data_IF_927067037948
#
_entry.id   IF_927067037948
#
_cell.length_a   1.000
_cell.length_b   1.000
_cell.length_c   1.000
_cell.angle_alpha   90.00
_cell.angle_beta   90.00
_cell.angle_gamma   90.00
#
_symmetry.space_group_name_H-M   'P 1'
#
loop_
_entity.id
_entity.type
_entity.pdbx_description
1 polymer ?
#
# COMPACT_ATOMS: atom_id res chain seq x y z
N UNK A 1 31.11 43.01 7.74
CA UNK A 1 30.60 41.49 7.65
C UNK A 1 29.76 41.30 6.54
N UNK A 2 30.27 41.46 5.57
CA UNK A 2 29.33 41.02 3.94
C UNK A 2 29.46 39.73 4.63
N UNK A 3 27.91 39.11 4.34
CA UNK A 3 27.80 37.54 4.43
C UNK A 3 27.57 37.53 2.51
N UNK A 4 28.41 36.54 2.54
CA UNK A 4 28.66 36.06 0.86
C UNK A 4 27.33 34.98 1.37
N UNK A 5 26.30 35.09 1.45
CA UNK A 5 25.43 33.96 0.93
C UNK A 5 25.42 33.27 -0.21
N UNK A 6 26.32 32.12 -0.43
CA UNK A 6 26.59 31.50 -1.65
C UNK A 6 25.71 30.43 -1.65
N UNK A 7 24.70 30.17 -2.44
CA UNK A 7 23.38 29.87 -2.99
C UNK A 7 24.10 28.48 -3.34
N UNK A 8 23.96 27.53 -3.65
CA UNK A 8 24.30 26.12 -4.33
C UNK A 8 23.27 25.52 -4.36
N UNK A 9 23.02 24.64 -5.52
CA UNK A 9 21.22 24.18 -5.88
C UNK A 9 21.51 22.67 -6.92
N UNK A 10 20.57 21.70 -5.88
CA UNK A 10 20.29 20.24 -6.23
C UNK A 10 19.63 20.07 -7.87
N UNK A 11 20.39 19.47 -8.65
CA UNK A 11 19.03 18.69 -9.63
C UNK A 11 18.55 17.28 -9.44
N UNK A 12 17.45 17.62 -9.27
CA UNK A 12 16.44 16.74 -10.09
C UNK A 12 15.22 17.28 -10.48
N UNK A 13 15.24 16.98 -11.96
CA UNK A 13 14.10 16.91 -12.57
C UNK A 13 12.85 17.77 -12.36
N UNK A 14 12.35 18.25 -13.82
CA UNK A 14 11.13 19.18 -14.15
C UNK A 14 10.01 18.41 -14.40
N UNK A 15 9.15 19.34 -14.41
CA UNK A 15 7.88 19.86 -15.44
C UNK A 15 7.55 21.00 -15.57
N UNK A 16 8.21 21.08 -17.11
CA UNK A 16 7.87 22.25 -17.65
C UNK A 16 9.70 22.70 -17.92
N UNK A 17 10.88 22.44 -18.68
CA UNK A 17 11.32 23.44 -19.16
C UNK A 17 12.97 22.81 -18.78
N UNK A 18 13.84 22.49 -20.10
CA UNK A 18 15.00 22.64 -19.60
C UNK A 18 15.60 23.83 -19.67
N UNK A 19 16.89 24.12 -18.80
CA UNK A 19 17.92 25.35 -18.26
C UNK A 19 18.61 25.16 -17.21
N UNK A 20 19.76 24.82 -17.30
CA UNK A 20 20.63 25.02 -16.26
C UNK A 20 20.70 25.74 -15.27
N UNK A 21 20.79 25.49 -14.01
CA UNK A 21 21.17 26.49 -12.87
C UNK A 21 20.04 26.69 -11.76
N UNK A 22 19.88 26.46 -10.25
CA UNK A 22 19.83 26.72 -9.86
C UNK A 22 18.21 27.60 -8.62
N UNK A 23 17.30 27.11 -8.88
CA UNK A 23 16.24 27.67 -8.03
C UNK A 23 14.91 26.61 -7.75
N UNK A 24 14.63 26.33 -6.72
CA UNK A 24 13.00 25.48 -6.42
C UNK A 24 12.29 26.42 -6.63
N UNK A 25 11.40 26.53 -8.14
CA UNK A 25 10.29 27.14 -8.54
C UNK A 25 9.01 26.58 -8.89
N UNK A 26 7.76 26.72 -8.03
CA UNK A 26 6.44 26.15 -8.19
C UNK A 26 5.82 27.33 -8.93
N UNK A 27 4.76 26.87 -9.88
CA UNK A 27 3.62 27.37 -10.67
C UNK A 27 2.86 26.90 -10.38
N UNK A 28 1.59 27.49 -11.06
CA UNK A 28 0.71 27.35 -10.92
C UNK A 28 -0.41 27.27 -9.79
N UNK A 29 -2.03 27.22 -9.72
CA UNK A 29 -2.74 27.55 -8.34
C UNK A 29 -2.51 26.88 -7.05
N UNK A 30 -1.58 25.70 -7.04
CA UNK A 30 -1.02 25.18 -6.05
C UNK A 30 0.05 25.22 -5.39
N UNK A 31 1.14 25.89 -6.09
CA UNK A 31 2.20 26.65 -6.30
C UNK A 31 2.47 26.81 -4.15
N UNK A 32 1.46 28.15 -4.12
CA UNK A 32 1.34 29.14 -2.87
C UNK A 32 1.52 27.31 -1.89
N UNK A 33 0.78 26.41 -2.13
CA UNK A 33 0.47 25.93 -0.94
C UNK A 33 1.67 24.52 -0.72
N UNK A 34 1.98 23.87 -1.95
CA UNK A 34 3.33 23.29 -2.50
C UNK A 34 4.46 24.01 -1.50
N UNK A 35 4.81 25.11 -1.72
CA UNK A 35 6.03 26.05 -1.12
C UNK A 35 5.51 25.92 0.41
N UNK A 36 4.84 25.92 0.79
CA UNK A 36 4.31 26.57 2.07
C UNK A 36 4.29 25.07 2.59
N UNK A 37 3.76 24.09 2.37
CA UNK A 37 3.55 22.20 2.98
C UNK A 37 5.29 22.08 3.07
N UNK A 38 6.09 22.54 1.33
CA UNK A 38 6.97 21.60 1.61
C UNK A 38 8.15 22.32 2.85
N UNK A 39 8.03 23.86 2.96
CA UNK A 39 9.22 24.57 3.92
C UNK A 39 8.74 24.26 5.28
N UNK A 40 7.73 24.22 5.35
CA UNK A 40 6.81 23.51 7.10
C UNK A 40 7.78 21.66 7.43
N UNK A 41 7.46 21.49 6.70
CA UNK A 41 7.70 19.83 6.32
C UNK A 41 9.38 19.66 6.44
N UNK A 42 9.80 20.41 6.20
CA UNK A 42 12.08 20.24 6.10
C UNK A 42 12.00 21.24 7.27
N UNK A 43 11.44 22.32 7.79
CA UNK A 43 11.59 22.85 9.08
C UNK A 43 11.87 22.12 10.26
N UNK A 44 10.47 21.31 10.51
CA UNK A 44 9.93 19.87 11.37
C UNK A 44 10.59 18.67 10.99
N UNK A 45 11.28 18.58 10.16
CA UNK A 45 12.10 17.51 10.19
C UNK A 45 13.58 17.99 10.42
N UNK A 46 13.54 18.72 9.77
CA UNK A 46 15.47 19.08 10.73
C UNK A 46 15.24 19.66 12.26
N UNK A 47 14.19 20.04 12.90
CA UNK A 47 13.97 20.05 14.22
C UNK A 47 13.61 19.01 15.13
N UNK A 48 13.77 17.73 14.30
CA UNK A 48 13.74 16.46 14.62
C UNK A 48 15.27 16.25 14.50
N UNK A 49 15.67 16.19 13.28
CA UNK A 49 16.79 15.59 12.96
C UNK A 49 17.86 16.57 11.69
N UNK A 50 18.45 17.65 12.38
CA UNK A 50 18.83 18.47 11.37
C UNK A 50 19.93 18.22 10.42
N UNK A 51 20.46 16.93 9.98
CA UNK A 51 21.68 16.48 8.97
C UNK A 51 20.89 14.82 8.37
N UNK A 52 19.22 14.99 8.99
CA UNK A 52 18.85 14.46 7.78
C UNK A 52 17.89 14.80 6.54
N UNK A 53 18.06 16.06 6.82
CA UNK A 53 17.13 16.83 5.70
C UNK A 53 17.82 18.50 4.88
N UNK A 54 17.74 18.85 3.99
CA UNK A 54 18.22 20.13 3.76
C UNK A 54 17.86 20.82 4.28
N UNK A 55 18.42 21.84 5.20
CA UNK A 55 17.59 22.97 6.35
C UNK A 55 17.10 24.11 5.27
N UNK A 56 15.60 24.39 5.52
CA UNK A 56 15.01 25.77 4.61
C UNK A 56 15.93 26.84 5.34
N UNK A 57 15.49 27.80 4.41
CA UNK A 57 16.15 29.36 5.14
C UNK A 57 14.90 30.31 4.73
N UNK A 58 14.78 30.12 3.75
CA UNK A 58 13.25 30.92 3.44
C UNK A 58 12.39 30.36 2.04
N UNK A 59 11.38 31.08 2.09
CA UNK A 59 10.68 31.05 1.28
C UNK A 59 9.70 32.24 0.51
N UNK A 60 9.18 32.04 -0.12
CA UNK A 60 8.50 33.54 -1.17
C UNK A 60 8.02 33.16 -2.13
N UNK A 61 7.10 34.63 -2.20
CA UNK A 61 5.94 34.96 -3.83
C UNK A 61 7.20 35.48 -4.62
N UNK A 62 7.33 35.42 -5.77
CA UNK A 62 8.01 36.99 -6.87
C UNK A 62 7.26 37.91 -6.75
N UNK A 63 8.29 38.94 -7.06
CA UNK A 63 7.02 40.17 -7.27
C UNK A 63 6.40 40.37 -8.35
N UNK A 64 7.23 39.83 -9.46
CA UNK A 64 6.48 40.07 -10.72
C UNK A 64 5.55 38.80 -11.49
N UNK A 65 5.49 37.76 -11.11
CA UNK A 65 4.96 36.56 -11.37
C UNK A 65 4.52 36.09 -10.23
N UNK A 66 3.28 34.75 -10.61
CA UNK A 66 2.60 34.13 -9.67
C UNK A 66 3.41 32.89 -9.51
N UNK A 67 4.69 32.92 -9.15
CA UNK A 67 5.87 31.84 -8.95
C UNK A 67 6.03 32.24 -7.47
N UNK A 68 5.92 31.07 -6.69
CA UNK A 68 7.14 30.85 -5.47
C UNK A 68 8.04 30.08 -5.56
N UNK A 69 8.76 30.44 -4.13
CA UNK A 69 10.15 29.77 -4.31
C UNK A 69 10.61 29.61 -3.04
N UNK A 70 11.75 28.81 -2.57
CA UNK A 70 12.08 27.94 -1.46
C UNK A 70 13.57 27.43 -1.79
N UNK A 71 14.30 28.60 -0.40
CA UNK A 71 15.56 28.29 -0.14
C UNK A 71 15.62 27.24 1.12
N UNK A 72 16.84 26.24 0.46
CA UNK A 72 17.62 25.32 1.47
C UNK A 72 18.91 25.19 1.57
N UNK A 73 19.38 24.58 2.47
CA UNK A 73 20.75 23.86 1.71
C UNK A 73 21.14 23.24 0.70
N UNK A 74 22.36 23.27 0.35
CA UNK A 74 22.57 22.59 -1.01
C UNK A 74 22.98 21.57 -0.61
N UNK A 75 22.69 19.97 -1.02
CA UNK A 75 22.95 18.63 -0.62
C UNK A 75 23.79 17.93 -2.39
N UNK A 76 25.02 17.58 -2.18
CA UNK A 76 25.23 16.73 -3.30
C UNK A 76 24.98 15.35 -3.58
N UNK A 77 24.12 14.89 -4.36
CA UNK A 77 23.24 13.90 -4.02
C UNK A 77 23.98 12.75 -4.55
N UNK A 78 24.89 12.25 -4.12
CA UNK A 78 25.58 10.41 -4.41
C UNK A 78 24.44 9.62 -4.77
N UNK A 79 24.92 8.44 -4.35
CA UNK A 79 24.09 7.06 -4.47
C UNK A 79 22.50 7.59 -3.69
N UNK A 80 21.72 7.10 -5.08
CA UNK A 80 20.21 7.25 -4.93
C UNK A 80 19.61 5.83 -5.39
N UNK A 81 19.26 5.14 -4.21
CA UNK A 81 18.67 5.25 -3.27
C UNK A 81 19.97 5.02 -2.05
N UNK A 82 19.72 5.54 -1.29
CA UNK A 82 21.07 5.30 0.00
C UNK A 82 21.29 4.19 0.68
N UNK A 83 22.05 3.38 1.43
CA UNK A 83 22.15 2.25 1.74
C UNK A 83 21.48 2.28 2.81
N UNK A 84 20.72 0.53 2.21
CA UNK A 84 19.60 0.21 3.43
C UNK A 84 19.39 0.47 4.83
N UNK A 85 21.03 0.05 5.40
CA UNK A 85 21.17 -0.30 6.71
C UNK A 85 21.08 1.28 7.29
N UNK A 86 22.23 1.90 6.95
CA UNK A 86 21.86 3.67 7.40
C UNK A 86 20.79 3.90 6.94
N UNK A 87 20.09 4.33 6.40
CA UNK A 87 19.16 4.92 5.21
C UNK A 87 17.89 4.39 6.44
N UNK A 88 17.37 3.18 7.00
CA UNK A 88 16.40 2.75 7.61
C UNK A 88 16.50 3.17 9.13
N UNK A 89 18.08 3.29 9.54
CA UNK A 89 18.03 3.37 11.15
C UNK A 89 17.87 5.31 11.22
N UNK A 90 18.05 5.92 10.19
CA UNK A 90 18.13 7.57 10.51
C UNK A 90 16.70 7.83 10.44
N UNK A 91 16.05 6.95 9.25
CA UNK A 91 14.66 7.38 9.33
C UNK A 91 13.79 6.69 10.43
N UNK A 92 14.14 5.72 11.06
CA UNK A 92 13.21 5.03 12.41
C UNK A 92 13.75 6.29 13.32
N UNK A 93 15.17 6.56 13.80
CA UNK A 93 15.36 7.35 14.67
C UNK A 93 14.08 8.87 14.90
N UNK A 94 14.58 9.41 12.90
CA UNK A 94 13.74 10.25 13.22
C UNK A 94 11.70 10.22 13.81
N UNK A 95 11.50 9.19 13.71
CA UNK A 95 10.10 8.70 13.51
C UNK A 95 9.97 8.27 15.22
N UNK A 96 11.20 7.74 15.81
CA UNK A 96 11.34 7.46 17.38
C UNK A 96 11.34 8.84 18.30
N UNK A 97 12.41 9.71 17.72
CA UNK A 97 12.41 11.16 18.71
C UNK A 97 11.49 12.06 17.87
N UNK A 98 10.79 12.13 17.14
CA UNK A 98 9.64 13.12 16.76
C UNK A 98 8.51 13.36 17.87
N UNK A 99 7.95 14.46 18.30
CA UNK A 99 7.00 14.48 19.29
C UNK A 99 6.08 15.23 18.70
N UNK A 100 4.47 14.89 18.85
CA UNK A 100 3.70 15.68 17.87
C UNK A 100 3.25 16.97 18.99
N UNK A 101 3.40 18.42 18.32
CA UNK A 101 3.19 19.43 19.14
C UNK A 101 1.44 19.55 20.18
N UNK A 102 0.71 18.69 19.72
CA UNK A 102 -0.99 18.64 20.36
C UNK A 102 -0.44 17.51 20.92
N UNK A 103 0.54 16.03 20.70
CA UNK A 103 -0.26 14.90 21.18
C UNK A 103 -0.83 14.35 19.79
N UNK A 104 -1.21 14.66 18.99
CA UNK A 104 -2.31 14.18 18.46
C UNK A 104 -1.74 13.90 16.59
N UNK A 105 -2.35 13.10 15.99
CA UNK A 105 -2.27 13.22 14.30
C UNK A 105 -2.72 14.20 13.38
N UNK A 106 -2.22 14.87 12.45
CA UNK A 106 -2.03 15.55 11.79
C UNK A 106 -0.81 16.64 11.61
N UNK A 107 -0.95 17.79 11.49
CA UNK A 107 -0.59 18.80 10.72
C UNK A 107 -0.76 20.17 11.17
N UNK A 108 0.06 21.45 10.95
CA UNK A 108 -0.53 22.71 11.06
C UNK A 108 -0.69 23.72 10.14
N UNK A 109 -0.37 22.52 8.72
CA UNK A 109 -0.80 23.30 7.66
C UNK A 109 -0.75 21.62 6.27
N UNK A 110 -1.25 22.49 5.61
CA UNK A 110 -1.90 21.75 4.72
C UNK A 110 -0.19 21.60 3.56
N UNK A 111 -0.05 20.08 3.18
CA UNK A 111 1.00 19.65 2.83
C UNK A 111 1.00 18.80 1.31
N UNK A 112 1.78 18.64 0.38
CA UNK A 112 1.18 17.94 -0.87
C UNK A 112 2.01 17.17 -0.93
N UNK A 113 1.84 15.97 -2.21
CA UNK A 113 2.62 15.19 -2.52
C UNK A 113 2.56 15.20 -4.37
N UNK A 114 3.73 15.50 -4.71
CA UNK A 114 3.72 16.17 -6.03
C UNK A 114 2.45 17.51 -6.30
N UNK A 115 2.00 17.98 -7.13
CA UNK A 115 0.46 18.64 -6.79
C UNK A 115 -0.78 18.03 -6.27
N UNK A 116 -0.83 16.90 -5.70
CA UNK A 116 -1.99 16.45 -4.64
C UNK A 116 -1.99 17.44 -3.75
N UNK A 117 -3.02 17.83 -2.86
CA UNK A 117 -3.43 18.18 -1.25
C UNK A 117 -3.41 17.20 -0.64
N UNK A 118 -2.63 17.11 0.26
CA UNK A 118 -3.10 15.81 1.62
C UNK A 118 -4.15 16.72 3.05
N UNK A 119 -4.78 15.92 3.22
CA UNK A 119 -5.94 16.71 4.40
C UNK A 119 -4.70 16.14 5.74
N UNK A 120 -4.02 17.57 6.12
CA UNK A 120 -3.32 18.03 7.47
C UNK A 120 -3.36 18.45 7.84
N UNK A 121 -4.04 19.70 7.62
CA UNK A 121 -4.69 20.92 8.78
C UNK A 121 -4.96 20.66 9.64
N UNK A 122 -5.23 19.50 10.28
CA UNK A 122 -6.38 18.42 10.99
C UNK A 122 -5.71 18.35 12.26
N UNK A 123 -6.16 18.33 12.95
CA UNK A 123 -5.98 17.36 14.47
C UNK A 123 -6.74 16.28 14.87
N UNK A 124 -6.54 15.05 15.32
CA UNK A 124 -6.86 13.98 15.69
C UNK A 124 -6.57 13.09 16.36
N UNK A 125 -7.45 12.47 17.32
CA UNK A 125 -6.76 11.87 18.26
C UNK A 125 -6.35 10.27 17.81
N UNK A 126 -7.49 10.01 16.82
CA UNK A 126 -7.43 8.52 16.18
C UNK A 126 -6.64 8.67 15.07
N UNK A 127 -5.79 7.46 14.64
CA UNK A 127 -4.99 7.83 13.38
C UNK A 127 -5.94 6.85 11.95
N UNK A 128 -7.04 5.99 12.65
CA UNK A 128 -7.66 5.16 11.52
C UNK A 128 -8.72 6.26 10.99
N UNK A 129 -9.34 7.34 11.93
CA UNK A 129 -10.28 8.54 11.83
C UNK A 129 -9.11 9.57 10.77
N UNK A 130 -7.74 10.08 10.63
CA UNK A 130 -7.22 10.78 10.23
C UNK A 130 -6.78 10.45 8.70
N UNK A 131 -6.79 8.74 8.98
CA UNK A 131 -6.26 8.15 7.45
C UNK A 131 -7.28 8.00 6.89
N UNK A 132 -8.40 7.62 7.21
CA UNK A 132 -9.76 7.21 6.28
C UNK A 132 -10.41 8.49 5.90
N UNK A 133 -9.97 9.92 6.38
CA UNK A 133 -10.45 11.58 6.03
C UNK A 133 -9.14 11.20 4.75
N UNK A 134 -8.18 11.39 4.88
CA UNK A 134 -6.91 11.25 4.15
C UNK A 134 -7.15 10.43 3.05
N UNK A 135 -7.25 8.95 2.69
CA UNK A 135 -7.38 8.52 1.64
C UNK A 135 -8.96 8.76 0.80
N UNK A 136 -9.57 9.11 2.12
CA UNK A 136 -11.67 9.31 1.17
C UNK A 136 -11.07 10.96 0.51
N UNK A 137 -10.47 11.30 0.78
CA UNK A 137 -9.77 12.62 -0.11
C UNK A 137 -9.46 12.25 -1.36
N UNK A 138 -8.40 11.34 -1.19
CA UNK A 138 -7.12 10.79 -2.61
C UNK A 138 -8.14 10.45 -3.33
N UNK A 139 -9.39 9.13 -2.67
CA UNK A 139 -10.65 9.16 -3.76
C UNK A 139 -11.43 9.49 -4.94
N UNK A 140 -11.84 10.49 -3.74
CA UNK A 140 -12.50 11.92 -4.30
C UNK A 140 -11.98 12.37 -5.61
N UNK A 141 -10.63 12.69 -5.28
CA UNK A 141 -9.80 13.22 -6.36
C UNK A 141 -9.24 12.41 -7.65
N UNK A 142 -9.31 11.04 -7.17
CA UNK A 142 -9.05 10.00 -8.47
C UNK A 142 -10.47 10.25 -9.22
N UNK A 143 -11.86 9.92 -8.40
CA UNK A 143 -13.05 9.88 -8.86
C UNK A 143 -12.63 11.29 -9.97
N UNK A 144 -12.61 13.00 -9.82
CA UNK A 144 -12.76 13.56 -10.51
C UNK A 144 -11.86 13.94 -11.48
N UNK A 145 -10.83 13.13 -11.31
CA UNK A 145 -9.73 12.96 -12.68
C UNK A 145 -10.11 11.95 -13.57
N UNK A 146 -10.80 10.82 -12.83
CA UNK A 146 -10.36 9.92 -14.55
C UNK A 146 -12.22 9.43 -14.45
N UNK A 147 -12.75 9.90 -13.68
CA UNK A 147 -14.11 9.52 -14.05
C UNK A 147 -14.92 8.28 -13.07
N UNK A 148 -16.48 8.07 -13.38
CA UNK A 148 -16.65 7.22 -12.58
C UNK A 148 -16.44 5.67 -12.46
N UNK A 149 -16.24 4.89 -11.92
CA UNK A 149 -15.99 3.22 -11.81
C UNK A 149 -16.32 2.32 -11.24
N UNK A 150 -17.93 2.22 -10.84
CA UNK A 150 -18.63 1.93 -10.00
C UNK A 150 -18.08 0.53 -8.91
N UNK A 151 -17.38 -0.48 -9.77
CA UNK A 151 -16.78 -1.50 -8.73
C UNK A 151 -15.72 -0.97 -8.27
N UNK A 152 -15.06 0.26 -8.31
CA UNK A 152 -13.60 0.76 -8.04
C UNK A 152 -14.35 1.50 -6.78
N UNK A 153 -15.50 2.20 -6.85
CA UNK A 153 -16.15 3.02 -5.92
C UNK A 153 -16.80 2.46 -4.60
N UNK A 154 -17.30 1.14 -5.11
CA UNK A 154 -18.14 0.25 -4.06
C UNK A 154 -16.48 -0.61 -3.33
N UNK A 155 -15.63 -0.52 -3.78
CA UNK A 155 -14.46 -1.08 -3.11
C UNK A 155 -13.37 -0.12 -2.08
N UNK A 156 -13.49 1.76 -2.88
CA UNK A 156 -13.25 2.45 -1.70
C UNK A 156 -14.05 2.83 -0.83
N UNK A 157 -15.87 2.15 -0.38
CA UNK A 157 -16.43 2.60 0.30
C UNK A 157 -16.25 1.38 1.37
N UNK A 158 -15.79 0.21 0.77
CA UNK A 158 -15.63 -1.33 1.96
C UNK A 158 -14.01 -0.92 2.67
N UNK A 159 -13.00 -0.40 1.90
CA UNK A 159 -11.84 0.49 2.11
C UNK A 159 -11.90 1.13 3.08
N UNK A 160 -12.68 2.02 2.87
CA UNK A 160 -13.09 3.14 4.42
C UNK A 160 -13.69 2.38 5.63
N UNK A 161 -14.91 2.02 5.06
CA UNK A 161 -15.76 0.93 5.83
C UNK A 161 -15.64 0.20 7.00
N UNK A 162 -14.85 -0.96 6.68
CA UNK A 162 -14.64 -2.15 6.73
C UNK A 162 -13.14 -2.47 7.04
N UNK A 163 -11.86 -2.51 5.95
CA UNK A 163 -10.71 -2.70 5.84
C UNK A 163 -10.02 -1.30 6.92
N UNK A 164 -10.30 -0.52 6.83
CA UNK A 164 -9.71 0.98 7.62
C UNK A 164 -9.65 0.20 9.38
N UNK A 165 -10.87 0.39 9.43
CA UNK A 165 -11.45 -0.15 11.24
C UNK A 165 -10.88 -1.22 11.54
N UNK A 166 -10.71 -2.24 10.49
CA UNK A 166 -10.12 -3.75 11.34
C UNK A 166 -8.50 -3.51 11.27
N UNK A 167 -7.71 -3.23 10.65
CA UNK A 167 -6.29 -2.56 10.39
C UNK A 167 -6.18 -2.13 11.36
N UNK A 168 -6.35 -0.69 11.75
CA UNK A 168 -6.23 0.66 12.09
C UNK A 168 -6.90 0.85 13.79
N UNK A 169 -7.84 0.86 14.11
CA UNK A 169 -8.55 0.84 15.30
C UNK A 169 -7.59 -0.37 16.70
N UNK A 170 -7.33 -1.44 15.90
CA UNK A 170 -6.09 -2.19 16.80
C UNK A 170 -5.25 -1.15 17.07
N UNK A 171 -4.53 -1.20 16.96
CA UNK A 171 -3.33 -0.01 16.84
C UNK A 171 -3.16 0.59 18.26
N UNK A 172 -4.67 1.27 18.11
CA UNK A 172 -4.97 1.98 19.46
C UNK A 172 -6.45 1.44 20.52
N UNK A 173 -6.39 0.96 20.41
CA UNK A 173 -7.33 -0.45 20.93
C UNK A 173 -7.26 -1.43 22.25
N UNK A 174 -7.55 -1.83 23.02
CA UNK A 174 -7.40 -3.35 24.06
C UNK A 174 -6.20 -3.07 24.89
N UNK A 175 -6.31 -1.86 24.84
CA UNK A 175 -5.05 -0.76 25.77
C UNK A 175 -3.75 -0.82 25.34
N UNK A 176 -3.82 -1.00 23.50
CA UNK A 176 -2.25 -0.85 22.56
C UNK A 176 -2.34 0.82 22.44
N UNK A 177 -1.26 1.17 22.21
CA UNK A 177 -0.70 3.01 21.72
C UNK A 177 0.06 2.80 20.62
N UNK A 178 -0.47 4.05 19.64
CA UNK A 178 1.00 4.19 18.75
C UNK A 178 0.80 5.70 19.29
N UNK A 179 2.39 6.25 19.17
CA UNK A 179 2.48 8.20 18.60
C UNK A 179 2.23 8.03 17.87
N UNK A 180 1.71 9.51 17.92
CA UNK A 180 1.71 10.18 16.29
C UNK A 180 3.17 10.60 15.95
N UNK A 181 4.06 10.01 15.02
CA UNK A 181 5.52 10.11 14.66
C UNK A 181 5.25 11.50 13.41
N UNK A 182 6.19 12.60 13.42
CA UNK A 182 6.48 12.94 12.23
C UNK A 182 7.52 12.19 11.03
N UNK A 183 6.41 11.81 9.91
CA UNK A 183 6.86 11.36 8.51
C UNK A 183 6.86 12.30 7.61
N UNK A 184 7.59 11.70 6.59
CA UNK A 184 8.39 12.03 5.92
C UNK A 184 7.23 12.52 4.72
N UNK A 185 6.58 11.47 4.68
CA UNK A 185 4.50 11.63 3.70
C UNK A 185 5.01 11.51 2.39
N UNK A 186 6.27 11.36 2.00
CA UNK A 186 6.49 10.73 0.11
C UNK A 186 7.88 10.02 0.22
N UNK A 187 7.97 9.46 0.75
CA UNK A 187 9.13 8.74 1.22
C UNK A 187 9.57 7.39 0.07
N UNK A 188 10.21 7.71 -1.05
CA UNK A 188 10.90 6.82 -2.09
C UNK A 188 12.28 7.02 -2.55
N UNK A 189 12.19 6.03 -3.34
CA UNK A 189 13.65 6.12 -4.42
C UNK A 189 14.21 7.76 -4.43
N UNK A 190 13.65 8.50 -5.36
CA UNK A 190 13.59 9.73 -5.74
C UNK A 190 13.85 10.42 -4.61
N UNK A 191 12.96 10.75 -3.29
CA UNK A 191 13.46 11.71 -2.70
C UNK A 191 14.39 11.03 -1.32
N UNK A 192 15.23 10.05 -1.39
CA UNK A 192 16.22 9.51 -0.63
C UNK A 192 17.20 9.24 -1.71
N UNK A 193 18.70 9.81 -0.64
CA UNK A 193 20.30 9.82 -1.18
C UNK A 193 21.26 9.87 -0.15
N UNK A 194 22.05 9.19 -0.95
CA UNK A 194 23.62 9.76 0.27
C UNK A 194 23.89 11.03 -0.26
N UNK A 195 24.48 11.87 0.81
CA UNK A 195 24.75 13.04 1.06
C UNK A 195 27.03 12.77 0.60
N UNK A 196 27.07 13.09 -0.72
CA UNK A 196 28.38 13.25 -1.41
C UNK A 196 29.77 13.82 -0.40
N UNK A 197 28.75 14.75 0.77
CA UNK A 197 30.35 15.10 0.99
C UNK A 197 30.37 14.45 2.68
N UNK A 198 29.22 14.15 3.10
CA UNK A 198 29.18 13.30 4.76
C UNK A 198 29.78 11.86 4.08
N UNK A 199 28.73 11.64 3.82
CA UNK A 199 28.47 9.86 3.22
C UNK A 199 27.07 9.68 3.97
N UNK A 200 26.25 10.26 4.48
CA UNK A 200 25.29 9.67 5.35
C UNK A 200 24.20 10.23 4.33
N UNK A 201 22.95 9.14 4.47
CA UNK A 201 21.44 9.18 4.10
C UNK A 201 20.63 10.52 4.23
N UNK A 202 20.17 11.49 3.32
CA UNK A 202 19.39 12.43 3.62
C UNK A 202 17.86 12.03 2.24
N UNK A 203 17.02 13.05 2.95
CA UNK A 203 15.79 13.04 2.43
C UNK A 203 15.13 14.76 2.06
N UNK A 204 14.54 14.40 1.14
CA UNK A 204 14.02 15.97 0.33
C UNK A 204 12.59 15.78 -0.38
N UNK A 205 12.23 16.60 -0.41
CA UNK A 205 10.65 17.02 -0.81
C UNK A 205 9.63 15.81 -0.40
N UNK A 206 9.90 16.27 1.09
CA UNK A 206 8.44 15.98 2.24
C UNK A 206 7.54 16.88 2.04
N UNK A 207 6.53 15.93 2.12
CA UNK A 207 5.30 15.82 2.52
C UNK A 207 4.85 16.07 4.04
N UNK A 208 5.28 15.98 4.89
CA UNK A 208 5.34 15.72 5.68
C UNK A 208 3.99 16.07 6.82
N UNK A 209 3.65 15.48 8.05
CA UNK A 209 2.86 15.52 9.30
C UNK A 209 2.83 14.16 10.09
N UNK A 210 2.04 13.79 11.58
CA UNK A 210 2.34 13.14 12.27
C UNK A 210 1.40 12.23 12.40
N UNK A 211 1.83 11.59 12.12
CA UNK A 211 1.14 9.74 11.48
C UNK A 211 1.30 8.70 11.98
N UNK A 212 1.24 7.52 11.87
CA UNK A 212 1.43 6.18 11.97
C UNK A 212 3.05 5.59 11.41
N UNK A 213 3.74 5.61 12.02
CA UNK A 213 5.48 5.04 11.76
C UNK A 213 5.56 4.00 10.31
N UNK A 214 4.59 3.79 10.31
CA UNK A 214 4.51 2.34 9.18
C UNK A 214 4.15 2.87 7.35
N UNK A 215 3.66 4.09 8.19
CA UNK A 215 3.10 5.18 6.41
C UNK A 215 4.18 4.87 5.13
N UNK A 216 5.34 5.40 5.81
CA UNK A 216 6.06 6.06 5.05
C UNK A 216 6.33 4.66 4.40
N UNK A 217 6.35 3.53 4.81
CA UNK A 217 7.00 2.17 3.98
C UNK A 217 5.75 1.72 3.11
N UNK A 218 4.68 2.25 3.22
CA UNK A 218 3.62 1.82 2.19
C UNK A 218 3.80 2.35 0.38
N UNK A 219 4.57 3.30 0.46
CA UNK A 219 5.03 3.41 -0.88
C UNK A 219 6.52 2.86 -1.40
N UNK A 220 7.10 2.44 -0.18
CA UNK A 220 8.12 0.92 -0.94
C UNK A 220 7.59 -0.23 -1.31
N UNK A 221 6.08 -0.34 -0.82
CA UNK A 221 5.77 -1.82 -1.39
C UNK A 221 5.22 -1.94 -2.35
N UNK A 222 5.24 -0.46 -3.96
CA UNK A 222 5.13 -0.72 -5.07
C UNK A 222 6.39 -1.51 -5.80
N UNK A 223 6.51 -2.45 -6.87
CA UNK A 223 7.88 -2.87 -7.51
C UNK A 223 8.50 -2.35 -7.95
N UNK A 224 7.77 -0.71 -8.51
CA UNK A 224 8.57 0.09 -9.47
C UNK A 224 9.54 0.94 -8.70
N UNK A 225 9.34 0.95 -7.33
CA UNK A 225 10.53 1.93 -6.44
C UNK A 225 11.85 0.46 -6.13
N UNK A 226 12.86 1.31 -6.23
CA UNK A 226 13.95 0.51 -5.71
C UNK A 226 14.04 0.77 -4.50
N UNK A 227 12.77 1.43 -3.36
CA UNK A 227 13.14 0.48 -1.76
C UNK A 227 12.33 -0.42 -1.56
N UNK A 228 11.49 -1.16 -2.77
CA UNK A 228 10.98 -2.26 -2.77
C UNK A 228 11.98 -3.20 -2.14
N UNK A 229 12.96 -3.41 -2.07
CA UNK A 229 13.89 -4.30 -1.94
C UNK A 229 14.01 -5.05 -0.46
N UNK A 230 13.73 -5.85 -0.06
CA UNK A 230 13.75 -6.90 0.82
C UNK A 230 14.38 -6.27 2.36
N UNK A 231 15.42 -5.83 1.88
CA UNK A 231 16.29 -5.06 2.71
C UNK A 231 16.10 -3.94 3.15
N UNK A 232 15.47 -2.86 2.45
CA UNK A 232 14.42 -1.55 3.45
C UNK A 232 13.64 -2.18 4.33
N UNK A 233 12.60 -2.21 3.82
CA UNK A 233 11.90 -3.14 4.87
C UNK A 233 12.36 -3.67 6.20
N UNK A 234 12.94 -4.72 5.90
CA UNK A 234 13.84 -5.46 6.56
C UNK A 234 14.67 -4.97 8.25
N UNK A 235 15.30 -3.75 7.39
CA UNK A 235 15.98 -3.11 8.25
C UNK A 235 15.53 -1.59 9.19
N UNK A 236 14.53 -1.62 8.20
CA UNK A 236 13.16 -0.24 9.12
C UNK A 236 12.74 -1.17 10.10
N UNK A 237 12.43 -2.03 9.72
CA UNK A 237 11.40 -3.61 10.75
C UNK A 237 12.33 -4.12 12.33
N UNK A 238 13.87 -3.27 11.62
CA UNK A 238 14.57 -4.07 13.05
C UNK A 238 15.01 -2.35 14.06
N UNK A 239 15.08 -1.61 13.31
CA UNK A 239 14.98 -0.44 13.86
C UNK A 239 13.83 0.18 14.73
N UNK A 240 12.94 0.20 13.85
CA UNK A 240 11.21 0.41 14.71
C UNK A 240 10.67 -1.04 14.36
N UNK A 241 10.06 -1.25 15.62
CA UNK A 241 9.42 -2.91 15.74
C UNK A 241 8.26 -2.83 14.87
N UNK A 242 7.21 -3.64 14.08
CA UNK A 242 6.11 -3.88 13.95
C UNK A 242 5.01 -3.47 15.01
N UNK A 243 4.51 -2.49 14.88
CA UNK A 243 3.25 -2.15 15.86
C UNK A 243 2.29 -3.62 15.75
N UNK A 244 1.56 -3.60 17.09
CA UNK A 244 0.67 -4.42 17.68
C UNK A 244 -0.43 -4.55 16.85
N UNK A 245 -1.49 -5.40 16.14
CA UNK A 245 -1.05 -6.46 15.91
C UNK A 245 0.10 -6.89 15.03
N UNK A 246 1.19 -7.74 14.95
CA UNK A 246 1.81 -7.61 14.35
C UNK A 246 1.89 -8.67 13.02
N UNK A 247 0.97 -9.25 12.76
CA UNK A 247 0.02 -10.17 12.26
C UNK A 247 -0.25 -9.34 10.75
N UNK A 248 -0.46 -8.16 11.19
CA UNK A 248 -1.86 -7.10 10.67
C UNK A 248 -0.47 -6.21 9.80
N UNK A 249 0.49 -6.04 10.34
CA UNK A 249 1.95 -5.53 9.65
C UNK A 249 1.39 -5.48 7.87
N UNK A 250 1.15 -6.27 7.04
CA UNK A 250 1.03 -6.88 5.75
C UNK A 250 0.50 -5.91 5.07
N UNK A 251 -1.22 -6.45 5.91
CA UNK A 251 -2.24 -5.41 5.31
C UNK A 251 -1.87 -4.10 5.57
N UNK A 252 -1.78 -3.49 6.46
CA UNK A 252 -1.75 -1.90 6.60
C UNK A 252 -0.07 -1.58 5.88
N UNK A 253 0.71 -2.24 5.57
CA UNK A 253 1.67 -1.83 4.59
C UNK A 253 1.08 -1.96 3.24
N UNK A 254 -0.29 -2.69 2.77
CA UNK A 254 -0.60 -2.60 1.64
C UNK A 254 -1.90 -1.18 1.52
N UNK A 255 -2.35 -1.18 2.97
CA UNK A 255 -3.55 -0.06 2.84
C UNK A 255 -2.74 0.94 2.51
N UNK A 256 -1.81 1.19 3.29
CA UNK A 256 -0.64 2.11 2.81
C UNK A 256 0.01 2.69 1.53
N UNK A 257 0.04 1.51 0.96
CA UNK A 257 0.21 1.95 -0.75
C UNK A 257 -0.67 2.26 -1.19
N UNK A 258 -2.12 2.20 -1.20
CA UNK A 258 -3.05 2.41 -1.99
C UNK A 258 -3.43 3.95 -1.96
N UNK A 259 -2.55 4.75 -1.11
CA UNK A 259 -2.59 6.51 -1.55
C UNK A 259 -1.36 6.78 -2.36
N UNK A 260 -0.04 6.02 -2.44
CA UNK A 260 1.11 6.79 -3.37
C UNK A 260 0.58 5.81 -4.67
N UNK A 261 -0.39 4.60 -4.94
CA UNK A 261 -0.87 4.03 -5.47
C UNK A 261 -1.82 5.17 -6.38
N UNK A 262 -3.15 5.35 -5.83
CA UNK A 262 -3.89 6.54 -6.71
C UNK A 262 -3.12 7.83 -6.72
N UNK A 263 -2.37 8.37 -6.14
CA UNK A 263 -1.48 9.52 -6.30
C UNK A 263 -0.34 9.58 -7.74
N UNK A 264 0.28 8.45 -7.98
CA UNK A 264 0.59 7.97 -9.12
C UNK A 264 -0.62 8.31 -10.13
N UNK A 265 -1.86 7.36 -10.06
CA UNK A 265 -2.53 7.53 -11.15
C UNK A 265 -2.99 8.47 -11.53
N UNK A 266 -3.03 9.73 -10.41
CA UNK A 266 -3.59 10.97 -10.54
C UNK A 266 -2.63 12.16 -11.42
N UNK A 267 -1.22 11.72 -10.89
CA UNK A 267 -0.14 12.61 -11.24
C UNK A 267 0.03 12.37 -12.88
N UNK A 268 0.45 10.79 -13.12
CA UNK A 268 0.94 10.44 -14.20
C UNK A 268 -0.21 10.02 -15.48
N UNK A 269 -0.40 11.07 -16.24
CA UNK A 269 -1.88 10.29 -17.38
C UNK A 269 -1.44 9.03 -17.88
N UNK A 270 -2.04 8.04 -18.09
CA UNK A 270 -1.83 6.87 -18.98
C UNK A 270 -1.21 5.88 -18.20
N UNK A 271 -0.79 6.14 -17.07
CA UNK A 271 -0.33 4.99 -16.31
C UNK A 271 -1.35 4.10 -15.45
N UNK A 272 -1.03 3.02 -15.62
CA UNK A 272 -1.71 1.74 -15.01
C UNK A 272 -1.92 1.42 -13.94
N UNK A 273 -1.77 2.40 -12.55
CA UNK A 273 -1.71 2.35 -11.55
C UNK A 273 -3.40 2.48 -10.77
N UNK A 274 -4.15 3.07 -11.20
CA UNK A 274 -6.05 2.96 -11.15
C UNK A 274 -5.96 1.39 -10.97
N UNK A 275 -5.92 0.87 -11.87
CA UNK A 275 -6.22 -0.76 -11.97
C UNK A 275 -5.23 -1.92 -11.21
N UNK A 276 -3.85 -1.24 -10.81
CA UNK A 276 -3.45 -1.98 -9.74
C UNK A 276 -3.82 -1.26 -8.21
N UNK A 277 -4.48 -0.17 -8.06
CA UNK A 277 -5.21 -0.07 -7.13
C UNK A 277 -6.45 -0.67 -6.51
N UNK A 278 -7.20 -1.30 -7.50
CA UNK A 278 -8.24 -1.85 -8.06
C UNK A 278 -8.16 -2.81 -7.15
N UNK A 279 -6.97 -4.01 -7.57
CA UNK A 279 -6.74 -5.10 -7.52
C UNK A 279 -5.96 -5.31 -5.91
N UNK A 280 -5.42 -4.07 -5.45
CA UNK A 280 -5.44 -4.22 -3.99
C UNK A 280 -6.02 -4.10 -3.40
N UNK A 281 -7.10 -3.14 -3.70
CA UNK A 281 -8.52 -2.84 -2.92
C UNK A 281 -9.02 -4.41 -2.58
N UNK A 282 -8.87 -4.93 -3.76
CA UNK A 282 -10.11 -6.40 -3.80
C UNK A 282 -8.63 -7.52 -2.79
N UNK A 283 -7.39 -7.63 -2.91
CA UNK A 283 -6.70 -8.31 -2.19
C UNK A 283 -7.10 -7.78 -0.68
N UNK A 284 -7.29 -6.58 -0.30
CA UNK A 284 -7.38 -6.45 1.01
C UNK A 284 -8.91 -6.54 1.80
N UNK A 285 -9.99 -6.37 0.55
CA UNK A 285 -11.11 -6.81 1.46
C UNK A 285 -11.37 -8.05 1.19
N UNK A 286 -10.84 -8.86 0.03
CA UNK A 286 -10.64 -10.94 0.57
C UNK A 286 -9.75 -10.88 1.82
N UNK A 287 -8.73 -10.57 2.20
CA UNK A 287 -7.96 -10.49 3.28
C UNK A 287 -8.88 -10.46 5.03
N UNK A 288 -9.40 -9.04 4.79
CA UNK A 288 -9.97 -8.42 5.86
C UNK A 288 -11.71 -7.74 6.12
N UNK A 289 -12.30 -8.22 4.85
CA UNK A 289 -13.95 -7.99 4.95
C UNK A 289 -14.21 -9.24 4.12
N UNK A 290 -14.02 -10.67 4.42
CA UNK A 290 -14.49 -11.63 3.46
C UNK A 290 -16.05 -11.95 3.83
N UNK A 291 -16.86 -11.72 4.34
CA UNK A 291 -18.43 -11.51 4.15
C UNK A 291 -18.89 -10.92 2.95
N UNK A 292 -18.33 -9.74 2.53
CA UNK A 292 -18.32 -8.94 1.63
C UNK A 292 -18.07 -9.18 0.66
N UNK A 293 -16.70 -9.65 0.35
CA UNK A 293 -15.98 -9.74 -0.58
C UNK A 293 -16.89 -10.96 -1.95
N UNK A 294 -17.14 -11.69 -1.65
CA UNK A 294 -17.88 -12.55 -2.79
C UNK A 294 -19.16 -11.71 -3.80
N UNK A 295 -20.27 -11.15 -2.84
CA UNK A 295 -21.18 -10.45 -3.32
C UNK A 295 -21.04 -9.69 -4.24
N UNK A 296 -19.84 -9.25 -4.22
CA UNK A 296 -19.12 -7.45 -5.28
C UNK A 296 -18.38 -8.09 -6.18
N UNK A 297 -17.41 -8.92 -6.11
CA UNK A 297 -17.16 -9.44 -7.38
C UNK A 297 -17.57 -10.35 -8.81
N UNK A 298 -19.01 -10.78 -8.39
CA UNK A 298 -19.59 -11.40 -9.27
C UNK A 298 -20.64 -9.71 -9.67
N UNK A 299 -20.92 -8.89 -9.09
CA UNK A 299 -21.44 -7.95 -9.53
C UNK A 299 -20.82 -6.83 -10.24
N UNK A 300 -19.38 -6.96 -10.20
CA UNK A 300 -18.42 -6.25 -11.37
C UNK A 300 -18.18 -6.93 -12.24
N UNK A 301 -18.78 -8.03 -12.61
CA UNK A 301 -18.57 -8.97 -14.34
C UNK A 301 -19.60 -8.71 -14.86
N UNK A 302 -20.87 -8.21 -14.07
CA UNK A 302 -22.33 -8.35 -15.26
C UNK A 302 -22.97 -7.11 -14.80
N UNK A 303 -23.05 -5.77 -15.08
CA UNK A 303 -23.68 -4.34 -14.54
C UNK A 303 -24.89 -4.81 -15.42
N UNK A 304 -25.21 -5.45 -15.84
CA UNK A 304 -26.78 -5.54 -16.19
C UNK A 304 -26.97 -7.17 -17.08
N UNK A 305 -27.61 -7.84 -15.55
CA UNK A 305 -27.89 -9.28 -16.14
C UNK A 305 -29.25 -9.21 -15.24
N UNK A 306 -30.84 -9.28 -15.46
CA UNK A 306 -31.94 -9.26 -14.31
C UNK A 306 -32.78 -10.19 -15.06
N UNK A 307 -32.69 -11.29 -14.62
CA UNK A 307 -33.68 -12.80 -15.02
C UNK A 307 -33.27 -13.86 -15.93
N UNK A 308 -32.20 -13.31 -16.88
CA UNK A 308 -31.50 -14.58 -17.92
C UNK A 308 -30.77 -15.59 -16.98
N UNK A 309 -29.95 -15.07 -16.41
CA UNK A 309 -29.11 -15.44 -15.09
C UNK A 309 -29.49 -16.61 -14.12
N UNK A 310 -30.90 -16.04 -13.26
CA UNK A 310 -31.30 -16.91 -12.62
C UNK A 310 -31.70 -18.49 -13.28
N UNK A 311 -32.36 -18.06 -14.68
CA UNK A 311 -32.58 -19.70 -15.51
C UNK A 311 -31.04 -20.08 -15.81
N UNK A 312 -30.12 -19.48 -16.12
CA UNK A 312 -28.98 -20.01 -16.56
C UNK A 312 -28.11 -21.01 -15.32
N UNK A 313 -28.01 -20.23 -13.94
CA UNK A 313 -27.61 -20.71 -12.69
C UNK A 313 -28.61 -22.15 -12.72
N UNK A 314 -29.54 -21.69 -12.50
CA UNK A 314 -30.75 -23.43 -12.44
C UNK A 314 -30.24 -24.51 -13.74
N UNK A 315 -29.75 -24.12 -14.90
CA UNK A 315 -29.69 -25.05 -15.53
C UNK A 315 -28.06 -25.98 -15.26
N UNK A 316 -27.41 -24.96 -14.94
CA UNK A 316 -25.79 -25.42 -14.36
C UNK A 316 -26.02 -26.23 -13.40
N UNK A 317 -26.77 -25.45 -12.28
CA UNK A 317 -27.08 -26.78 -11.39
C UNK A 317 -27.57 -28.02 -11.08
N UNK A 318 -28.25 -27.70 -12.39
CA UNK A 318 -29.24 -29.08 -12.48
C UNK A 318 -28.35 -30.16 -13.25
N UNK A 319 -27.30 -29.86 -14.19
CA UNK A 319 -26.59 -30.27 -15.09
C UNK A 319 -25.60 -31.19 -14.36
N UNK A 320 -24.58 -29.91 -13.02
CA UNK A 320 -24.02 -30.59 -11.94
C UNK A 320 -24.68 -31.50 -11.26
N UNK A 321 -25.91 -31.52 -10.35
CA UNK A 321 -26.22 -32.67 -10.09
C UNK A 321 -26.49 -33.78 -11.09
N UNK A 322 -26.82 -33.97 -12.44
CA UNK A 322 -27.17 -34.95 -12.93
C UNK A 322 -25.41 -35.76 -13.33
N UNK A 323 -24.31 -34.71 -13.28
CA UNK A 323 -23.14 -35.43 -13.48
C UNK A 323 -22.81 -36.21 -12.07
N UNK A 324 -23.51 -35.70 -11.10
CA UNK A 324 -22.71 -36.80 -10.18
C UNK A 324 -23.76 -37.41 -9.91
N UNK A 325 -24.60 -37.81 -9.94
CA UNK A 325 -25.43 -39.13 -10.11
C UNK A 325 -24.89 -39.64 -10.83
N UNK A 326 -24.29 -39.69 -12.36
CA UNK A 326 -23.83 -40.78 -13.01
C UNK A 326 -22.31 -41.22 -12.69
N UNK A 327 -21.78 -40.53 -11.73
CA UNK A 327 -20.47 -41.19 -11.36
C UNK A 327 -20.61 -41.78 -9.96
N UNK A 328 -22.16 -41.57 -9.92
CA UNK A 328 -22.53 -42.49 -8.28
C UNK A 328 -22.68 -43.76 -8.88
N UNK A 329 -23.49 -44.06 -10.27
CA UNK A 329 -23.78 -45.00 -10.80
C UNK A 329 -22.53 -45.77 -10.93
N UNK A 330 -21.82 -45.44 -11.28
CA UNK A 330 -20.08 -45.39 -12.29
C UNK A 330 -19.59 -46.68 -11.11
N UNK A 331 -19.57 -45.49 -10.19
CA UNK A 331 -18.79 -46.09 -8.65
C UNK A 331 -19.50 -47.21 -8.37
N UNK A 332 -21.13 -47.17 -7.99
CA UNK A 332 -21.76 -48.44 -7.93
C UNK A 332 -21.67 -49.78 -9.16
N UNK A 333 -21.62 -49.78 -9.83
CA UNK A 333 -21.25 -50.55 -10.89
C UNK A 333 -19.89 -51.03 -10.82
N UNK A 334 -19.12 -50.34 -10.67
CA UNK A 334 -17.44 -50.55 -9.91
C UNK A 334 -17.21 -51.43 -9.14
N UNK A 335 -18.14 -51.18 -7.75
CA UNK A 335 -18.28 -52.03 -6.71
C UNK A 335 -18.84 -53.54 -7.33
N UNK A 336 -19.62 -53.39 -7.46
CA UNK A 336 -20.49 -54.72 -7.65
C UNK A 336 -19.82 -55.57 -8.73
N UNK A 337 -19.03 -54.83 -10.22
CA UNK A 337 -18.06 -55.95 -10.23
C UNK A 337 -16.76 -56.51 -9.78
N UNK A 338 -16.23 -55.51 -8.64
CA UNK A 338 -15.60 -56.24 -7.77
C UNK A 338 -15.89 -57.16 -6.76
N UNK A 339 -17.03 -56.96 -6.32
CA UNK A 339 -17.79 -58.00 -5.36
C UNK A 339 -17.85 -59.29 -6.18
N UNK A 340 -18.28 -59.35 -7.75
CA UNK A 340 -18.63 -60.50 -8.47
C UNK A 340 -17.42 -61.09 -8.88
N UNK A 341 -15.64 -59.75 -8.88
CA UNK A 341 -14.81 -60.75 -8.76
C UNK A 341 -14.28 -61.63 -7.49
N UNK A 342 -14.51 -60.95 -6.41
CA UNK A 342 -14.27 -61.49 -5.27
C UNK A 342 -15.00 -62.93 -5.15
N UNK A 343 -16.16 -63.02 -5.31
CA UNK A 343 -17.04 -64.53 -5.23
C UNK A 343 -16.33 -65.64 -6.56
N UNK A 344 -15.73 -65.00 -7.65
CA UNK A 344 -15.33 -65.37 -8.40
C UNK A 344 -14.01 -66.69 -7.77
N UNK A 345 -13.05 -65.49 -7.33
CA UNK A 345 -11.81 -66.06 -6.53
C UNK A 345 -12.25 -66.92 -5.34
N UNK A 346 -13.22 -66.62 -4.63
CA UNK A 346 -13.56 -67.65 -3.62
C UNK A 346 -14.13 -68.82 -4.00
N UNK A 347 -14.60 -69.49 -5.01
CA UNK A 347 -15.62 -70.16 -5.24
C UNK A 347 -13.95 -70.79 -5.94
N UNK A 348 -13.26 -70.22 -6.83
CA UNK A 348 -11.75 -71.06 -7.43
C UNK A 348 -10.85 -71.22 -6.44
N UNK A 349 -11.19 -70.81 -5.21
CA UNK A 349 -10.29 -71.33 -3.88
C UNK A 349 -10.96 -72.33 -3.22
N UNK A 350 -11.84 -72.76 -3.33
CA UNK A 350 -12.79 -73.85 -2.77
C UNK A 350 -12.74 -75.31 -4.21
N UNK A 351 -12.60 -75.05 -5.17
CA UNK A 351 -12.49 -76.06 -5.53
C UNK A 351 -11.12 -76.30 -5.73
N UNK A 352 -10.55 -75.69 -5.69
CA UNK A 352 -9.38 -75.80 -5.40
C UNK A 352 -8.41 -76.78 -3.97
N UNK A 353 -9.61 -76.59 -2.91
CA UNK A 353 -9.30 -77.31 -1.56
C UNK A 353 -9.99 -78.41 -1.60
N UNK A 354 -10.87 -78.64 -2.64
CA UNK A 354 -11.73 -79.84 -3.03
C UNK A 354 -11.04 -80.79 -3.64
N UNK A 355 -10.10 -80.26 -4.35
CA UNK A 355 -9.30 -81.42 -5.66
C UNK A 355 -7.98 -81.66 -4.27
N UNK A 356 -7.53 -81.08 -3.80
CA UNK A 356 -6.35 -81.29 -2.86
C UNK A 356 -7.05 -82.25 -1.51
N UNK A 357 -8.42 -82.52 -1.37
CA UNK A 357 -9.21 -83.21 -0.23
C UNK A 357 -8.96 -84.34 -1.03
N UNK A 358 -9.25 -84.45 -2.15
CA UNK A 358 -9.68 -85.53 -3.01
C UNK A 358 -8.02 -86.35 -3.19
N UNK A 359 -7.20 -85.63 -3.59
CA UNK A 359 -5.38 -86.35 -3.70
C UNK A 359 -5.49 -86.81 -2.71
N UNK A 360 -5.41 -86.01 -1.43
CA UNK A 360 -4.88 -86.53 0.24
C UNK A 360 -5.70 -87.94 -0.15
N UNK A 361 -6.99 -88.40 -0.43
CA UNK A 361 -8.11 -89.13 0.17
C UNK A 361 -7.49 -90.11 -0.83
N UNK A 362 -6.62 -90.32 -1.89
CA UNK A 362 -6.15 -91.63 -2.63
C UNK A 362 -4.87 -92.38 -1.82
N UNK A 363 -4.11 -91.78 -1.13
CA UNK A 363 -2.51 -92.46 -0.46
C UNK A 363 -3.05 -93.17 0.83
#
# INVERSE_FOLDING_TARGET
MEYQIIVYLSKFFTFTGLADDEEKVARGPSAPVMCEGEFESMKAINEVSPSLAPKPWARGKYKNEDSYFMLTDFRDVGKQPPDPVKFTARLADMHMRSVSPTGKFGFHTTTCHGTITQVTDIWEESWAVLYRKQLAHMFAMDLEKHGSWPEFEQLCDLILEKVIPRLLEPLQSEGRSIKPCLLHGDCWDENTATDMKTTEPFIFDAGSFYGHNEYDTGNWRAPRHRLSGKLYVKNYKRNFFPSEPKEDWDGRNLLYSLRFNIGTSILIPGCNQREIVFEDMKELCRRYCPEDSPTLIQRARNPGGTEEEEEEEEEEEEEEEEEEEEEEERRRGERKEAEDEEEEIEEEEEEEEEEEKEKSAKH
#
